data_IF_194825316212
#
_entry.id   IF_194825316212
#
_cell.length_a   1.000
_cell.length_b   1.000
_cell.length_c   1.000
_cell.angle_alpha   90.00
_cell.angle_beta   90.00
_cell.angle_gamma   90.00
#
_symmetry.space_group_name_H-M   'P 1'
#
loop_
_entity.id
_entity.type
_entity.pdbx_description
1 polymer ?
#
# COMPACT_ATOMS: atom_id res chain seq x y z
N UNK A 1 23.53 10.87 14.92
CA UNK A 1 23.12 10.47 14.86
C UNK A 1 22.54 10.06 14.77
N UNK A 2 22.61 10.24 15.20
CA UNK A 2 22.10 9.67 15.42
C UNK A 2 21.87 8.88 15.16
N UNK A 3 22.14 9.40 15.25
CA UNK A 3 22.03 8.15 15.66
C UNK A 3 21.48 7.74 15.07
N UNK A 4 22.53 8.46 15.69
CA UNK A 4 22.81 7.14 14.07
C UNK A 4 21.01 6.78 14.13
N UNK A 5 20.16 7.36 14.68
CA UNK A 5 18.81 7.12 14.34
C UNK A 5 18.18 6.86 12.70
N UNK A 6 17.53 5.79 12.31
CA UNK A 6 17.56 5.75 11.50
C UNK A 6 15.92 6.03 10.97
N UNK A 7 15.15 6.26 9.72
CA UNK A 7 14.63 6.53 9.64
C UNK A 7 13.59 5.79 9.89
N UNK A 8 12.03 5.42 10.28
CA UNK A 8 11.34 4.49 10.82
C UNK A 8 11.13 3.65 9.29
N UNK A 9 11.00 2.23 9.32
CA UNK A 9 10.59 1.52 8.04
C UNK A 9 9.42 1.05 7.93
N UNK A 10 8.93 1.48 6.34
CA UNK A 10 7.81 1.74 6.22
C UNK A 10 7.40 0.82 5.08
N UNK A 11 5.92 -0.15 4.94
CA UNK A 11 5.41 -0.75 4.08
C UNK A 11 4.38 -0.37 3.92
N UNK A 12 4.17 -0.24 2.48
CA UNK A 12 2.37 0.11 1.80
C UNK A 12 2.02 -1.33 1.41
N UNK A 13 1.21 -1.39 1.77
CA UNK A 13 -0.17 -2.34 1.73
C UNK A 13 -1.42 -2.05 1.06
N UNK A 14 -1.29 -2.84 -0.32
CA UNK A 14 -2.65 -2.44 -1.28
C UNK A 14 -3.41 -3.92 -1.65
N UNK A 15 -4.59 -3.03 -1.36
CA UNK A 15 -5.20 -4.32 -1.42
C UNK A 15 -6.51 -4.10 -2.40
N UNK A 16 -6.95 -4.34 -3.59
CA UNK A 16 -7.31 -3.90 -4.79
C UNK A 16 -8.41 -4.97 -4.55
N UNK A 17 -9.85 -4.41 -4.37
CA UNK A 17 -11.31 -4.62 -4.42
C UNK A 17 -11.81 -4.26 -5.88
N UNK A 18 -12.55 -4.82 -6.00
CA UNK A 18 -13.61 -4.54 -7.14
C UNK A 18 -14.21 -3.34 -7.31
N UNK A 19 -14.70 -2.33 -6.01
CA UNK A 19 -14.52 -1.60 -5.90
C UNK A 19 -14.17 -0.09 -5.67
N UNK A 20 -13.44 -0.80 -4.36
CA UNK A 20 -12.30 -0.18 -3.85
C UNK A 20 -11.02 -0.38 -3.82
N UNK A 21 -10.50 0.90 -3.94
CA UNK A 21 -8.61 0.17 -3.30
C UNK A 21 -8.10 0.83 -2.22
N UNK A 22 -7.52 -0.26 -1.24
CA UNK A 22 -7.37 0.02 0.09
C UNK A 22 -5.64 0.61 0.50
N UNK A 23 -5.61 1.13 0.79
CA UNK A 23 -4.02 1.49 1.12
C UNK A 23 -3.84 1.42 2.53
N UNK A 24 -2.87 1.25 3.07
CA UNK A 24 -2.35 1.38 4.32
C UNK A 24 -1.10 1.11 4.40
N UNK A 25 -0.18 2.48 5.13
CA UNK A 25 1.24 2.66 5.52
C UNK A 25 1.36 2.47 6.82
N UNK A 26 2.58 1.71 7.37
CA UNK A 26 2.76 0.97 7.95
C UNK A 26 4.50 1.44 8.59
N UNK A 27 4.88 1.96 9.72
CA UNK A 27 6.29 2.61 10.07
C UNK A 27 6.33 1.82 11.27
N UNK A 28 7.31 0.98 11.10
CA UNK A 28 8.22 -0.11 12.37
C UNK A 28 6.80 -1.21 12.70
N UNK A 29 5.66 -1.80 11.74
CA UNK A 29 5.14 -2.10 12.46
C UNK A 29 3.55 -1.33 12.87
N UNK A 30 3.52 -0.51 13.23
CA UNK A 30 2.30 0.70 13.51
C UNK A 30 1.77 1.18 12.26
N UNK A 31 0.33 1.33 11.94
CA UNK A 31 -0.25 1.77 11.34
C UNK A 31 -0.02 3.28 11.06
N UNK A 32 0.46 3.57 10.01
CA UNK A 32 0.83 5.45 9.99
C UNK A 32 -0.72 6.05 9.43
N UNK A 33 -0.59 5.45 8.41
CA UNK A 33 -1.63 6.26 7.36
C UNK A 33 -3.09 5.12 6.55
N UNK A 34 -3.77 5.64 6.39
CA UNK A 34 -4.99 4.69 5.71
C UNK A 34 -5.45 5.48 4.72
N UNK A 35 -5.95 5.02 3.52
CA UNK A 35 -6.60 5.76 2.01
C UNK A 35 -7.34 4.49 1.85
N UNK A 36 -8.06 5.12 0.93
CA UNK A 36 -9.05 4.32 0.27
C UNK A 36 -10.01 5.72 -1.53
N UNK A 37 -9.27 4.87 -2.12
CA UNK A 37 -9.47 5.32 -3.62
C UNK A 37 -10.05 3.95 -4.26
N UNK A 38 -11.22 5.03 -5.17
CA UNK A 38 -12.32 3.95 -6.36
C UNK A 38 -10.81 3.23 -7.12
N UNK A 39 -11.42 1.91 -7.09
CA UNK A 39 -10.80 1.00 -8.26
C UNK A 39 -11.42 1.83 -9.68
N UNK A 40 -10.25 1.82 -10.27
CA UNK A 40 -10.56 2.18 -11.85
C UNK A 40 -10.02 1.24 -12.67
N UNK A 41 -11.10 0.58 -12.95
CA UNK A 41 -11.05 -0.51 -14.47
C UNK A 41 -10.02 0.42 -15.57
N UNK A 42 -8.83 -0.52 -15.89
CA UNK A 42 -7.96 -0.69 -16.99
C UNK A 42 -7.16 0.71 -16.70
N UNK A 43 -6.77 1.29 -15.02
CA UNK A 43 -5.97 1.83 -14.76
C UNK A 43 -4.31 1.48 -15.45
N UNK A 44 -3.78 2.46 -15.32
CA UNK A 44 -2.32 2.29 -16.23
C UNK A 44 -1.23 2.45 -14.88
N UNK A 45 -0.18 1.64 -14.49
CA UNK A 45 0.93 2.05 -14.01
C UNK A 45 1.17 3.41 -13.78
N UNK A 46 1.36 4.47 -14.47
CA UNK A 46 1.84 5.57 -14.53
C UNK A 46 0.34 6.31 -13.37
N UNK A 47 -0.80 5.62 -13.43
CA UNK A 47 -1.92 6.42 -13.16
C UNK A 47 -1.74 5.88 -11.97
N UNK A 48 -1.44 4.60 -11.51
CA UNK A 48 -1.53 4.10 -9.90
C UNK A 48 -0.26 4.92 -9.27
N UNK A 49 0.91 5.32 -10.15
CA UNK A 49 2.08 6.24 -9.81
C UNK A 49 1.54 7.21 -9.13
N UNK A 50 0.40 8.08 -9.54
CA UNK A 50 0.31 9.77 -9.73
C UNK A 50 -0.56 9.42 -8.64
N UNK A 51 -1.60 8.84 -8.07
CA UNK A 51 -2.26 8.11 -7.36
C UNK A 51 -1.38 8.38 -5.90
N UNK A 52 -0.34 7.36 -5.75
CA UNK A 52 0.48 7.27 -4.74
C UNK A 52 1.09 8.50 -4.24
N UNK A 53 1.79 9.28 -5.27
CA UNK A 53 2.45 10.30 -5.23
C UNK A 53 1.43 11.42 -4.42
N UNK A 54 0.44 11.66 -5.14
CA UNK A 54 -0.31 12.18 -4.51
C UNK A 54 -0.74 12.07 -2.89
N UNK A 55 -1.00 11.01 -2.70
CA UNK A 55 -1.52 10.18 -1.40
C UNK A 55 -0.11 10.47 -0.56
N UNK A 56 0.95 10.29 -1.15
CA UNK A 56 2.44 10.49 0.20
C UNK A 56 2.67 11.76 0.25
N UNK A 57 2.46 13.08 -1.14
CA UNK A 57 2.53 14.06 -0.99
C UNK A 57 1.49 14.89 -0.13
N UNK A 58 0.14 14.51 0.62
CA UNK A 58 -0.49 14.59 1.34
C UNK A 58 -0.24 14.17 2.76
N UNK A 59 0.30 13.31 2.69
CA UNK A 59 0.86 12.63 3.99
C UNK A 59 1.71 13.53 4.62
N UNK A 60 3.10 13.88 3.52
CA UNK A 60 4.49 14.69 3.95
C UNK A 60 4.15 16.21 4.51
N UNK A 61 2.81 16.49 3.88
CA UNK A 61 2.58 18.05 4.56
C UNK A 61 1.75 17.72 6.11
N UNK A 62 1.36 16.53 6.45
CA UNK A 62 1.01 16.41 7.72
C UNK A 62 2.12 15.43 8.93
N UNK A 63 3.53 15.84 8.02
CA UNK A 63 4.56 15.10 8.87
C UNK A 63 5.04 13.84 8.78
N UNK A 64 3.60 12.93 8.15
CA UNK A 64 4.18 11.79 8.12
C UNK A 64 5.51 11.45 7.17
N UNK A 65 5.49 9.87 7.18
CA UNK A 65 6.95 9.30 6.24
C UNK A 65 6.94 10.02 5.06
N UNK A 66 7.81 9.65 4.15
CA UNK A 66 7.93 10.73 3.24
C UNK A 66 8.81 9.58 2.09
N UNK A 67 8.70 8.47 2.19
CA UNK A 67 9.53 7.10 1.57
C UNK A 67 8.90 5.58 2.25
N UNK A 68 8.79 5.08 0.80
CA UNK A 68 8.40 3.84 0.84
C UNK A 68 9.30 2.68 0.46
N UNK A 69 9.61 1.74 2.03
CA UNK A 69 11.38 1.17 1.70
C UNK A 69 10.66 -0.56 1.07
N UNK A 70 9.03 -0.77 1.84
CA UNK A 70 8.67 -2.10 0.79
C UNK A 70 6.97 -2.41 0.90
N UNK A 71 6.46 -2.88 -0.47
CA UNK A 71 4.98 -3.44 -0.56
C UNK A 71 4.71 -4.40 -0.80
N UNK A 72 3.17 -4.46 -0.48
CA UNK A 72 2.59 -5.57 -0.68
C UNK A 72 1.02 -5.30 -1.35
N UNK A 73 1.37 -6.14 -2.29
CA UNK A 73 -0.22 -6.17 -3.15
C UNK A 73 -0.96 -7.16 -3.09
N UNK A 74 -2.36 -6.95 -2.97
CA UNK A 74 -3.32 -8.14 -2.93
C UNK A 74 -4.29 -7.41 -3.74
N UNK A 75 -4.58 -7.97 -4.91
CA UNK A 75 -5.55 -8.39 -5.63
C UNK A 75 -6.53 -8.77 -6.17
N UNK A 76 -8.04 -8.97 -6.22
CA UNK A 76 -9.01 -9.69 -6.50
C UNK A 76 -9.49 -9.51 -8.41
N UNK A 77 -8.95 -8.19 -8.82
CA UNK A 77 -8.80 -7.56 -9.84
C UNK A 77 -7.46 -7.70 -11.04
N UNK A 78 -7.43 -8.92 -11.46
CA UNK A 78 -6.07 -9.51 -12.41
C UNK A 78 -5.44 -8.41 -12.97
N UNK A 79 -6.56 -8.06 -13.81
CA UNK A 79 -5.88 -6.96 -14.98
C UNK A 79 -5.18 -5.94 -14.31
N UNK A 80 -5.55 -5.43 -12.72
CA UNK A 80 -4.61 -4.17 -11.96
C UNK A 80 -3.70 -4.69 -11.51
N UNK A 81 -3.42 -6.04 -11.42
CA UNK A 81 -2.60 -6.37 -10.48
C UNK A 81 -0.67 -6.23 -11.25
N UNK A 82 -1.01 -6.27 -12.22
CA UNK A 82 0.36 -6.11 -13.39
C UNK A 82 0.91 -4.29 -12.79
N UNK A 83 -0.30 -3.49 -12.76
CA UNK A 83 -0.18 -1.99 -13.18
C UNK A 83 0.30 -1.64 -12.08
N UNK A 84 -0.61 -2.07 -10.02
CA UNK A 84 -0.32 -1.51 -9.15
C UNK A 84 1.44 -2.24 -9.15
N UNK A 85 2.20 -3.37 -9.31
CA UNK A 85 3.26 -4.37 -9.26
C UNK A 85 4.15 -3.31 -9.67
N UNK A 86 3.77 -2.74 -10.68
CA UNK A 86 4.82 -1.92 -11.33
C UNK A 86 5.39 -0.34 -10.59
N UNK A 87 3.88 -0.04 -10.83
CA UNK A 87 3.43 1.15 -9.59
C UNK A 87 4.46 1.25 -8.68
N UNK A 88 4.46 0.05 -7.38
CA UNK A 88 5.26 -0.41 -6.32
C UNK A 88 6.54 -0.80 -6.61
N UNK A 89 6.60 -1.02 -7.58
CA UNK A 89 8.17 -1.40 -7.62
C UNK A 89 8.74 -0.01 -8.32
N UNK A 90 8.35 0.59 -8.53
CA UNK A 90 8.93 2.36 -8.79
C UNK A 90 9.04 3.28 -7.75
N UNK A 91 8.14 2.83 -6.84
CA UNK A 91 8.12 3.39 -5.38
C UNK A 91 8.96 3.22 -4.29
N UNK A 92 9.20 2.08 -4.01
CA UNK A 92 10.08 1.17 -3.57
C UNK A 92 11.52 0.70 -4.13
N UNK A 93 11.61 0.28 -5.62
CA UNK A 93 12.91 0.27 -6.00
C UNK A 93 13.16 -1.56 -6.01
N UNK A 94 11.96 -1.85 -5.46
CA UNK A 94 11.95 -3.61 -4.95
C UNK A 94 10.86 -3.81 -5.55
N UNK A 95 10.59 -5.21 -5.95
CA UNK A 95 9.11 -5.65 -6.78
C UNK A 95 8.67 -6.15 -5.19
N UNK A 96 7.29 -5.47 -5.32
CA UNK A 96 6.48 -5.96 -4.04
C UNK A 96 6.31 -7.75 -4.00
N UNK A 97 5.58 -7.42 -3.00
CA UNK A 97 5.18 -8.75 -2.80
C UNK A 97 3.55 -9.27 -3.36
N UNK A 98 3.57 -9.86 -3.69
CA UNK A 98 2.04 -10.32 -4.31
C UNK A 98 1.24 -11.54 -4.05
N UNK A 99 -0.27 -10.64 -3.02
CA UNK A 99 -0.83 -11.96 -2.58
C UNK A 99 -2.04 -12.61 -3.00
N UNK A 100 -1.94 -13.78 -3.62
CA UNK A 100 -2.90 -13.92 -4.51
C UNK A 100 -4.65 -14.04 -3.60
N UNK A 101 -5.63 -13.94 -4.24
CA UNK A 101 -6.77 -14.28 -4.01
C UNK A 101 -7.07 -15.12 -3.20
N UNK A 102 -7.60 -15.09 -2.01
CA UNK A 102 -7.89 -16.63 -0.82
C UNK A 102 -6.61 -16.65 0.21
N UNK A 103 -5.56 -16.19 -0.03
CA UNK A 103 -4.28 -16.47 0.65
C UNK A 103 -4.71 -15.21 1.77
N UNK A 104 -4.60 -15.83 2.79
CA UNK A 104 -4.69 -15.14 4.42
C UNK A 104 -3.14 -14.80 5.01
N UNK A 105 -3.03 -13.36 4.77
CA UNK A 105 -1.49 -13.09 5.31
C UNK A 105 -2.11 -12.38 6.65
N UNK A 106 -0.44 -12.47 7.46
CA UNK A 106 -0.27 -12.13 8.89
C UNK A 106 -0.73 -9.84 8.20
N UNK A 107 0.13 -9.80 6.96
CA UNK A 107 -0.20 -7.91 6.85
C UNK A 107 -1.77 -7.49 6.69
N UNK A 108 -2.54 -8.50 6.20
CA UNK A 108 -3.83 -8.37 5.75
C UNK A 108 -4.59 -8.40 7.49
N UNK A 109 -4.07 -9.43 8.24
CA UNK A 109 -4.66 -9.23 9.77
C UNK A 109 -4.51 -8.22 10.76
N UNK A 110 -2.83 -7.67 10.28
CA UNK A 110 -2.24 -6.67 10.70
C UNK A 110 -2.90 -5.21 10.42
N UNK A 111 -3.27 -4.98 9.62
CA UNK A 111 -3.92 -3.81 8.35
C UNK A 111 -5.12 -4.11 8.73
N UNK A 112 -6.08 -4.74 9.05
CA UNK A 112 -7.49 -4.79 9.70
C UNK A 112 -7.42 -4.99 10.78
N UNK A 113 -8.20 -4.33 11.95
CA UNK A 113 -8.57 -4.63 12.64
C UNK A 113 -9.78 -5.98 12.68
N UNK A 114 -9.74 -6.75 14.01
CA UNK A 114 -10.29 -7.85 13.55
C UNK A 114 -11.73 -7.67 13.08
N UNK A 115 -12.64 -6.47 13.69
CA UNK A 115 -13.43 -6.23 13.45
C UNK A 115 -14.10 -5.77 11.90
N UNK A 116 -12.72 -5.20 11.23
CA UNK A 116 -13.00 -4.48 9.90
C UNK A 116 -12.87 -6.07 9.17
N UNK A 117 -11.91 -6.60 9.54
CA UNK A 117 -11.35 -7.90 8.45
C UNK A 117 -12.72 -8.73 8.34
N UNK A 118 -13.30 -9.04 9.49
CA UNK A 118 -14.44 -9.89 9.87
C UNK A 118 -15.81 -9.31 9.00
N UNK A 119 -15.78 -8.07 8.65
CA UNK A 119 -17.05 -7.23 7.82
C UNK A 119 -16.96 -7.65 6.46
N UNK A 120 -15.43 -8.12 5.62
CA UNK A 120 -14.75 -8.45 4.51
C UNK A 120 -15.56 -9.99 3.95
#
# INVERSE_FOLDING_TARGET
MGNGREAARTVLCVDVGNSDTNLGLFADGDLAATWSVTTTPRMTADEARLRMAGLFDLLAREGGPVSCDDAVVASVVPDLTDAWVSALRSLTGRRPLVVGPGVKTGVKMRYNDPGELGAD
#
